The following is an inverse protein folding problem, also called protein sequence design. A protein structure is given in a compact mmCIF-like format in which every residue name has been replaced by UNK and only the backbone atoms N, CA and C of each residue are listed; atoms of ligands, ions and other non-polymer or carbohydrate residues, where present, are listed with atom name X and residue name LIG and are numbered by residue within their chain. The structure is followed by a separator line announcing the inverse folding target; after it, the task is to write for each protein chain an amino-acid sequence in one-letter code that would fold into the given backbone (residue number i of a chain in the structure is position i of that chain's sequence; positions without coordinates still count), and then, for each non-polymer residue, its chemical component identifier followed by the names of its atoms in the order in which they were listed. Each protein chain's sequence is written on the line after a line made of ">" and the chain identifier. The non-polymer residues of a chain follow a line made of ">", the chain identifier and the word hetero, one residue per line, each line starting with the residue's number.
data_IF_706393749606
#
_entry.id   IF_706393749606
#
_cell.length_a   1.000
_cell.length_b   1.000
_cell.length_c   1.000
_cell.angle_alpha   90.00
_cell.angle_beta   90.00
_cell.angle_gamma   90.00
#
_symmetry.space_group_name_H-M   'P 1'
#
loop_
_entity.id
_entity.type
_entity.pdbx_description
1 polymer ?
#
# COMPACT_ATOMS: atom_id res chain seq x y z
N UNK A 1 26.64 -14.20 -73.46
CA UNK A 1 27.65 -13.68 -72.45
C UNK A 1 26.98 -13.19 -71.36
N UNK A 2 26.18 -13.33 -70.78
CA UNK A 2 24.92 -12.55 -69.38
C UNK A 2 25.41 -13.50 -68.46
N UNK A 3 25.99 -12.97 -67.70
CA UNK A 3 26.51 -13.25 -65.88
C UNK A 3 24.94 -12.78 -65.32
N UNK A 4 24.28 -13.70 -65.05
CA UNK A 4 22.76 -13.90 -63.86
C UNK A 4 23.58 -14.42 -62.87
N UNK A 5 23.39 -13.07 -61.79
CA UNK A 5 23.52 -12.73 -59.90
C UNK A 5 22.41 -12.96 -59.63
N UNK A 6 22.65 -14.34 -58.55
CA UNK A 6 21.93 -14.72 -57.59
C UNK A 6 22.30 -13.83 -56.27
N UNK A 7 21.30 -13.03 -56.16
CA UNK A 7 21.04 -12.76 -54.46
C UNK A 7 20.27 -13.62 -53.83
N UNK A 8 21.05 -13.45 -52.65
CA UNK A 8 20.67 -14.44 -51.22
C UNK A 8 18.91 -13.90 -50.71
N UNK A 9 18.14 -14.77 -51.20
CA UNK A 9 16.55 -14.45 -50.07
C UNK A 9 17.47 -14.30 -48.46
N UNK A 10 17.18 -13.38 -47.68
CA UNK A 10 17.07 -13.55 -46.28
C UNK A 10 16.13 -13.71 -45.87
N UNK A 11 15.56 -14.87 -44.88
CA UNK A 11 14.60 -15.05 -44.75
C UNK A 11 14.58 -14.86 -43.24
N UNK A 12 14.08 -13.71 -42.83
CA UNK A 12 13.93 -12.84 -41.79
C UNK A 12 12.98 -13.91 -41.22
N UNK A 13 13.48 -14.69 -39.99
CA UNK A 13 12.60 -15.53 -39.08
C UNK A 13 11.68 -14.04 -38.07
N UNK A 14 10.85 -13.76 -38.58
CA UNK A 14 10.16 -13.15 -37.28
C UNK A 14 9.36 -13.95 -35.96
N UNK A 15 9.89 -14.20 -35.47
CA UNK A 15 9.78 -14.46 -33.81
C UNK A 15 9.14 -14.04 -33.44
N UNK A 16 7.42 -14.28 -33.90
CA UNK A 16 6.27 -13.59 -33.37
C UNK A 16 6.42 -13.95 -31.10
N UNK A 17 6.60 -13.24 -30.73
CA UNK A 17 6.51 -13.45 -29.46
C UNK A 17 5.21 -13.04 -29.46
N UNK A 18 4.09 -14.22 -29.39
CA UNK A 18 2.96 -13.31 -28.78
C UNK A 18 3.26 -13.09 -27.18
N UNK A 19 3.18 -11.66 -27.08
CA UNK A 19 3.01 -11.14 -25.48
C UNK A 19 1.72 -11.38 -25.37
N UNK A 20 1.10 -12.41 -24.59
CA UNK A 20 0.05 -12.26 -23.92
C UNK A 20 -0.71 -11.21 -23.82
N UNK A 21 -1.55 -10.70 -24.27
CA UNK A 21 -1.94 -9.44 -23.59
C UNK A 21 -2.84 -10.02 -22.38
N UNK A 22 -2.13 -9.86 -21.22
CA UNK A 22 -2.51 -10.20 -19.79
C UNK A 22 -2.97 -8.63 -19.33
N UNK A 23 -4.17 -8.51 -19.08
CA UNK A 23 -4.22 -6.81 -18.24
C UNK A 23 -3.06 -6.32 -17.21
N UNK A 24 -2.25 -6.24 -17.67
CA UNK A 24 -1.03 -5.87 -16.77
C UNK A 24 -1.17 -5.11 -15.71
N UNK A 25 -1.11 -5.76 -14.75
CA UNK A 25 -0.87 -5.22 -13.17
C UNK A 25 0.17 -3.89 -13.35
N UNK A 26 -0.46 -2.70 -13.22
CA UNK A 26 0.48 -1.78 -13.08
C UNK A 26 0.57 -1.24 -11.88
N UNK A 27 2.21 -1.09 -11.43
CA UNK A 27 2.70 -1.58 -10.26
C UNK A 27 2.67 -0.32 -9.44
N UNK A 28 1.43 0.38 -9.73
CA UNK A 28 0.91 1.60 -9.10
C UNK A 28 -0.05 1.46 -8.79
N UNK A 29 -0.99 0.55 -8.63
CA UNK A 29 -2.23 0.96 -8.29
C UNK A 29 -3.31 1.30 -7.21
N UNK A 30 -2.03 0.95 -6.40
CA UNK A 30 -2.54 0.45 -4.30
C UNK A 30 -1.93 1.76 -3.50
N UNK A 31 -0.74 2.38 -3.58
CA UNK A 31 -0.25 3.15 -3.27
C UNK A 31 0.90 3.97 -3.34
N UNK A 32 0.62 4.18 -5.07
CA UNK A 32 2.05 5.22 -6.15
C UNK A 32 3.16 4.28 -6.17
N UNK A 33 3.24 3.17 -5.21
CA UNK A 33 4.46 2.22 -5.25
C UNK A 33 4.97 1.02 -6.22
N UNK A 34 5.96 1.20 -7.25
CA UNK A 34 6.26 0.56 -7.82
C UNK A 34 6.50 -1.06 -7.16
N UNK A 35 5.93 -1.96 -7.64
CA UNK A 35 6.17 -3.12 -6.47
C UNK A 35 7.45 -3.90 -7.36
N UNK A 36 8.11 -3.86 -7.94
CA UNK A 36 9.44 -4.22 -8.58
C UNK A 36 10.33 -3.51 -9.56
N UNK A 37 11.19 -3.05 -8.79
CA UNK A 37 12.42 -2.02 -9.04
C UNK A 37 13.42 -2.81 -9.57
N UNK A 38 14.66 -2.76 -10.47
CA UNK A 38 15.58 -3.21 -10.52
C UNK A 38 16.76 -3.01 -9.29
N UNK A 39 17.52 -3.59 -8.82
CA UNK A 39 17.84 -3.46 -7.94
C UNK A 39 18.79 -2.47 -7.48
N UNK A 40 19.68 -2.55 -8.58
CA UNK A 40 20.48 -1.55 -9.11
C UNK A 40 20.37 -0.34 -8.95
N UNK A 41 18.92 0.09 -9.25
CA UNK A 41 17.76 1.85 -9.40
C UNK A 41 17.49 1.76 -7.69
N UNK A 42 17.48 0.80 -6.79
CA UNK A 42 17.54 0.95 -5.12
C UNK A 42 18.10 2.22 -4.91
N UNK A 43 17.47 3.34 -3.73
CA UNK A 43 18.29 4.26 -3.31
C UNK A 43 18.57 3.36 -2.00
N UNK A 44 19.64 3.59 -1.37
CA UNK A 44 20.37 2.94 0.05
C UNK A 44 20.41 4.13 1.13
N UNK A 45 20.40 3.64 2.45
CA UNK A 45 20.63 4.57 3.15
C UNK A 45 21.85 4.66 3.54
N UNK A 46 22.23 6.08 4.28
CA UNK A 46 23.62 6.61 4.41
C UNK A 46 24.24 5.42 5.59
N UNK A 47 23.25 5.34 6.71
CA UNK A 47 23.34 4.55 7.62
C UNK A 47 22.52 3.51 7.90
N UNK A 48 22.81 2.29 8.09
CA UNK A 48 21.70 1.22 8.65
C UNK A 48 22.33 0.23 9.37
N UNK A 49 21.52 -0.15 10.79
CA UNK A 49 21.93 -0.62 11.99
C UNK A 49 20.38 -1.76 11.64
N UNK A 50 20.90 -3.19 12.19
CA UNK A 50 19.77 -3.95 11.64
C UNK A 50 20.39 -5.38 12.54
N UNK A 51 19.34 -5.41 13.51
CA UNK A 51 19.94 -6.78 14.55
C UNK A 51 19.29 -7.53 14.93
N UNK A 52 18.68 -8.81 15.27
CA UNK A 52 17.52 -9.63 15.91
C UNK A 52 17.22 -8.78 17.14
N UNK A 53 16.19 -8.61 17.28
CA UNK A 53 16.02 -8.06 19.22
C UNK A 53 16.12 -9.20 19.88
N UNK A 54 16.15 -8.19 21.18
CA UNK A 54 16.57 -9.00 22.45
C UNK A 54 15.97 -8.65 23.48
N UNK A 55 14.97 -7.92 23.25
CA UNK A 55 14.07 -7.46 24.12
C UNK A 55 12.66 -8.12 23.64
N UNK A 56 11.30 -8.51 24.97
CA UNK A 56 10.53 -8.39 24.86
C UNK A 56 9.15 -7.65 25.37
N UNK A 57 9.75 -5.86 24.11
CA UNK A 57 9.08 -4.86 24.42
C UNK A 57 7.72 -4.86 23.63
N UNK A 58 7.36 -3.69 23.30
CA UNK A 58 6.32 -3.01 22.73
C UNK A 58 7.13 -3.18 20.81
N UNK A 59 6.31 -3.16 20.27
CA UNK A 59 6.42 -2.95 18.79
C UNK A 59 6.34 -1.86 18.51
N UNK A 60 7.47 -1.08 17.95
CA UNK A 60 7.15 0.40 17.18
C UNK A 60 7.99 0.23 15.87
N UNK A 61 7.25 0.93 14.76
CA UNK A 61 7.38 1.46 13.72
C UNK A 61 7.31 2.70 13.06
N UNK A 62 8.48 3.36 13.41
CA UNK A 62 8.33 4.94 12.52
C UNK A 62 9.14 5.04 11.46
N UNK A 63 8.55 6.08 10.25
CA UNK A 63 9.19 6.41 9.70
C UNK A 63 9.46 8.06 9.96
N UNK A 64 10.37 9.11 10.50
CA UNK A 64 10.52 10.22 10.64
C UNK A 64 10.47 11.02 9.38
N UNK A 65 10.11 12.54 9.60
CA UNK A 65 10.59 13.40 9.12
C UNK A 65 11.95 13.75 8.98
N UNK A 66 13.16 14.03 7.93
CA UNK A 66 13.98 14.12 8.41
C UNK A 66 15.02 12.52 7.90
N UNK A 67 14.73 11.73 7.09
CA UNK A 67 14.64 10.64 6.78
C UNK A 67 15.59 9.27 7.51
N UNK A 68 14.81 9.42 8.77
CA UNK A 68 15.35 8.28 9.57
C UNK A 68 13.70 7.11 9.50
N UNK A 69 14.11 6.11 9.65
CA UNK A 69 13.55 4.55 10.18
C UNK A 69 13.89 4.28 10.90
N UNK A 70 12.78 4.38 12.46
CA UNK A 70 13.31 3.35 13.41
C UNK A 70 12.39 2.45 13.81
N UNK A 71 12.50 0.84 13.75
CA UNK A 71 11.49 0.04 14.25
C UNK A 71 12.29 -0.62 15.15
N UNK A 72 11.49 -0.98 16.37
CA UNK A 72 11.79 -1.66 17.50
C UNK A 72 10.91 -2.44 17.91
N UNK A 73 11.43 -4.13 18.03
CA UNK A 73 10.97 -5.37 18.56
C UNK A 73 10.17 -5.46 16.98
N UNK A 74 10.45 -5.36 15.68
CA UNK A 74 8.87 -5.38 14.65
C UNK A 74 9.29 -6.94 13.78
N UNK A 75 8.26 -7.82 14.06
CA UNK A 75 8.61 -9.17 12.94
C UNK A 75 8.88 -8.63 11.49
N UNK A 76 10.15 -9.55 11.03
CA UNK A 76 10.48 -9.10 9.72
C UNK A 76 9.28 -9.02 8.81
N UNK A 77 8.41 -10.01 8.59
CA UNK A 77 7.27 -9.70 8.05
C UNK A 77 6.83 -8.22 7.53
N UNK A 78 6.41 -7.92 8.99
CA UNK A 78 6.03 -6.52 9.10
C UNK A 78 6.98 -5.53 8.60
N UNK A 79 8.33 -5.65 8.69
CA UNK A 79 9.50 -5.05 7.92
C UNK A 79 9.23 -4.93 6.38
N UNK A 80 8.70 -6.35 6.00
CA UNK A 80 8.86 -6.25 4.21
C UNK A 80 7.35 -5.55 3.96
N UNK A 81 6.73 -5.87 5.26
CA UNK A 81 5.14 -5.34 4.51
C UNK A 81 5.21 -3.56 4.49
N UNK A 82 5.87 -2.86 5.49
CA UNK A 82 6.39 -1.51 5.47
C UNK A 82 7.06 -1.18 4.28
N UNK A 83 8.20 -2.29 3.27
CA UNK A 83 8.84 -2.01 2.69
C UNK A 83 8.06 -1.27 1.16
N UNK A 84 6.89 -2.27 1.19
CA UNK A 84 6.02 -2.30 0.43
C UNK A 84 4.68 -1.79 0.31
N UNK A 85 4.54 -0.80 1.26
CA UNK A 85 3.62 0.28 1.68
C UNK A 85 1.93 -0.50 2.32
N UNK A 86 2.45 -2.28 2.37
CA UNK A 86 1.17 -2.88 3.05
C UNK A 86 1.54 -2.63 5.03
N UNK A 87 1.58 -1.86 5.51
CA UNK A 87 1.43 -1.95 7.16
C UNK A 87 0.91 -2.44 7.54
N UNK A 88 -0.53 -2.00 7.26
CA UNK A 88 -2.26 -2.05 7.57
C UNK A 88 -2.76 -3.76 6.71
N UNK A 89 -1.98 -4.15 5.64
CA UNK A 89 -2.18 -5.59 5.43
C UNK A 89 -1.16 -6.79 5.14
N UNK A 90 -0.15 -6.82 6.02
CA UNK A 90 0.81 -7.61 6.29
C UNK A 90 0.65 -9.44 5.83
N UNK A 91 -1.09 -9.60 5.70
CA UNK A 91 -1.17 -10.84 4.79
C UNK A 91 -1.10 -10.73 3.48
N UNK A 92 -0.29 -9.45 3.19
CA UNK A 92 0.27 -9.65 1.54
C UNK A 92 1.93 -9.89 1.31
N UNK A 93 2.25 -10.25 2.62
CA UNK A 93 3.15 -11.10 2.86
C UNK A 93 3.35 -12.56 3.22
N UNK A 94 3.41 -13.11 1.97
CA UNK A 94 3.44 -14.75 1.79
C UNK A 94 4.63 -15.38 1.37
N UNK A 95 4.87 -16.39 2.14
CA UNK A 95 5.99 -17.13 1.71
C UNK A 95 7.06 -17.21 3.22
N UNK A 96 8.11 -17.90 2.26
CA UNK A 96 9.61 -17.36 3.56
C UNK A 96 9.20 -18.39 4.77
N UNK A 97 10.69 -18.38 5.24
CA UNK A 97 10.59 -19.79 6.66
C UNK A 97 9.92 -19.17 7.63
N UNK A 98 9.63 -19.93 8.71
CA UNK A 98 8.46 -19.68 9.84
C UNK A 98 9.50 -18.62 10.44
N UNK A 99 10.44 -18.50 10.76
CA UNK A 99 10.83 -17.09 11.53
C UNK A 99 10.71 -15.80 11.36
N UNK A 100 10.30 -15.58 10.01
CA UNK A 100 9.80 -14.30 9.28
C UNK A 100 8.16 -13.63 9.98
N UNK A 101 7.85 -14.63 10.85
CA UNK A 101 6.45 -14.28 11.15
C UNK A 101 7.00 -13.83 12.96
N UNK A 102 7.89 -14.65 13.39
CA UNK A 102 7.93 -14.66 14.65
C UNK A 102 9.06 -13.99 15.25
N UNK A 103 10.41 -14.07 14.76
CA UNK A 103 11.53 -13.19 15.05
C UNK A 103 11.11 -11.76 14.34
N UNK A 104 11.90 -11.08 16.08
CA UNK A 104 11.69 -9.22 15.87
C UNK A 104 13.02 -8.85 15.87
N UNK A 105 13.14 -7.67 15.36
CA UNK A 105 14.66 -6.89 14.78
C UNK A 105 14.33 -5.63 15.08
N UNK A 106 15.46 -5.52 15.82
CA UNK A 106 15.46 -4.04 16.00
C UNK A 106 16.83 -2.68 14.65
N UNK A 107 15.39 -1.94 13.79
CA UNK A 107 16.35 -1.77 12.54
C UNK A 107 16.40 0.47 12.68
N UNK A 108 17.53 0.81 12.52
CA UNK A 108 17.66 1.82 12.58
C UNK A 108 18.49 2.47 11.05
N UNK A 109 18.05 3.12 10.70
CA UNK A 109 18.27 3.79 9.72
C UNK A 109 17.93 5.00 9.18
N UNK A 110 19.53 5.69 8.72
CA UNK A 110 19.17 7.18 8.26
C UNK A 110 19.72 7.18 6.94
N UNK A 111 19.02 8.22 6.17
CA UNK A 111 18.65 8.53 4.61
C UNK A 111 19.40 10.26 4.59
N UNK A 112 19.24 10.90 3.58
CA UNK A 112 19.14 12.30 3.52
C UNK A 112 18.28 13.10 3.90
N UNK A 113 18.20 14.01 4.89
CA UNK A 113 17.19 14.97 5.47
C UNK A 113 15.45 15.20 4.67
N UNK A 114 16.04 15.29 3.19
CA UNK A 114 14.84 15.52 2.91
C UNK A 114 14.39 14.04 1.63
N UNK A 115 14.46 13.14 2.63
CA UNK A 115 14.05 11.92 1.53
C UNK A 115 12.97 11.82 2.28
N UNK A 116 11.60 11.20 1.10
CA UNK A 116 10.26 11.35 1.41
C UNK A 116 10.03 10.07 1.67
N UNK A 117 8.87 9.84 2.40
CA UNK A 117 8.37 8.04 2.62
C UNK A 117 8.27 7.16 1.54
N UNK A 118 8.47 7.47 0.84
CA UNK A 118 8.59 6.71 -0.63
C UNK A 118 9.77 6.32 -0.84
N UNK A 119 11.04 7.22 -0.68
CA UNK A 119 12.15 6.64 -0.94
C UNK A 119 12.64 5.88 0.24
N UNK A 120 12.52 6.57 1.95
CA UNK A 120 12.56 5.41 2.60
C UNK A 120 12.11 3.89 2.39
N UNK A 121 11.08 3.51 1.62
CA UNK A 121 10.30 1.96 1.44
C UNK A 121 11.40 1.33 0.53
N UNK A 122 11.86 2.40 -0.35
CA UNK A 122 12.61 1.86 -1.45
C UNK A 122 13.73 1.42 -0.85
N UNK A 123 14.54 2.44 -0.07
CA UNK A 123 15.66 2.19 1.09
C UNK A 123 15.56 0.80 1.71
N UNK A 124 14.45 0.82 2.46
CA UNK A 124 14.15 -0.42 2.84
C UNK A 124 14.06 -1.75 2.23
N UNK A 125 13.78 -1.43 0.80
CA UNK A 125 13.70 -2.66 0.16
C UNK A 125 15.32 -3.08 -0.88
N UNK A 126 15.88 -2.25 -0.85
CA UNK A 126 17.57 -2.21 -0.91
C UNK A 126 18.15 -2.92 0.30
N UNK A 127 18.24 -2.27 1.38
CA UNK A 127 18.44 -3.09 2.47
C UNK A 127 18.32 -4.90 2.81
N UNK A 128 16.81 -5.07 2.39
CA UNK A 128 16.25 -5.83 3.06
C UNK A 128 16.82 -7.08 1.88
N UNK A 129 16.95 -6.72 0.49
CA UNK A 129 17.90 -7.57 -0.93
C UNK A 129 19.40 -7.36 -0.75
N UNK A 130 19.70 -6.47 0.05
CA UNK A 130 21.84 -6.13 0.19
C UNK A 130 21.94 -7.02 0.80
N UNK A 131 21.43 -6.82 2.12
CA UNK A 131 21.85 -7.56 3.68
C UNK A 131 21.16 -8.66 4.57
N UNK A 132 19.32 -9.03 4.11
CA UNK A 132 18.86 -10.10 4.33
C UNK A 132 18.71 -11.24 3.00
N UNK A 133 19.24 -10.86 1.55
CA UNK A 133 19.49 -11.90 0.58
C UNK A 133 17.86 -12.47 0.57
N UNK A 134 16.62 -11.02 0.23
CA UNK A 134 15.74 -11.45 0.17
C UNK A 134 15.68 -11.79 -0.85
N UNK A 135 14.69 -12.99 -1.91
CA UNK A 135 14.27 -13.06 -2.84
C UNK A 135 13.17 -13.39 -3.22
N UNK A 136 12.33 -12.61 -3.70
CA UNK A 136 10.64 -12.77 -3.74
C UNK A 136 10.25 -12.75 -5.48
N UNK A 137 8.28 -12.61 -6.02
CA UNK A 137 8.04 -12.83 -6.56
C UNK A 137 6.73 -12.10 -6.39
N UNK A 138 6.27 -11.34 -7.40
CA UNK A 138 5.07 -10.29 -7.32
C UNK A 138 3.48 -11.70 -7.93
N UNK A 139 2.86 -12.41 -7.19
CA UNK A 139 1.64 -13.03 -7.40
C UNK A 139 0.10 -12.22 -7.11
N UNK A 140 -0.60 -12.57 -7.58
CA UNK A 140 -1.87 -12.02 -8.01
C UNK A 140 -2.71 -13.22 -7.01
N UNK A 141 -3.28 -12.72 -5.60
CA UNK A 141 -4.20 -13.49 -5.13
C UNK A 141 -5.61 -12.82 -4.98
N UNK A 142 -6.80 -13.84 -5.11
CA UNK A 142 -8.07 -13.12 -4.83
C UNK A 142 -8.33 -13.03 -3.24
N UNK A 143 -8.72 -11.77 -2.88
CA UNK A 143 -8.44 -11.98 -1.76
C UNK A 143 -9.91 -11.04 -1.35
N UNK A 144 -10.78 -10.78 0.18
CA UNK A 144 -11.70 -9.87 0.23
C UNK A 144 -11.31 -8.66 -0.01
N UNK A 145 -11.78 -7.56 -0.54
CA UNK A 145 -11.70 -6.31 -0.75
C UNK A 145 -13.02 -5.65 -0.31
N UNK A 146 -12.99 -3.78 0.58
CA UNK A 146 -13.94 -2.57 -0.19
C UNK A 146 -13.19 -2.47 -1.69
N UNK A 147 -14.10 -2.49 -2.88
CA UNK A 147 -14.55 -1.56 -3.79
C UNK A 147 -14.75 -0.47 -4.00
N UNK A 148 -13.96 0.74 -4.30
CA UNK A 148 -14.66 2.15 -4.09
C UNK A 148 -15.22 1.91 -5.59
N UNK A 149 -16.78 2.60 -5.50
CA UNK A 149 -17.47 2.61 -6.91
C UNK A 149 -17.83 3.43 -6.78
N UNK A 150 -18.38 4.63 -8.23
CA UNK A 150 -19.73 5.48 -8.58
C UNK A 150 -20.71 4.74 -7.92
N UNK A 151 -21.45 5.54 -7.08
CA UNK A 151 -22.72 5.23 -6.73
C UNK A 151 -23.79 5.28 -7.98
N UNK A 152 -25.18 4.99 -7.49
CA UNK A 152 -26.22 5.21 -9.08
C UNK A 152 -26.18 6.88 -9.26
N UNK A 153 -26.44 7.61 -8.20
CA UNK A 153 -25.90 9.30 -8.48
C UNK A 153 -25.42 9.53 -9.45
N UNK A 154 -25.39 11.15 -9.30
CA UNK A 154 -24.33 12.00 -10.07
C UNK A 154 -22.77 11.71 -8.85
N UNK A 155 -21.60 11.84 -9.11
CA UNK A 155 -20.41 12.19 -8.82
C UNK A 155 -20.33 13.49 -8.20
N UNK A 156 -19.94 13.75 -6.94
CA UNK A 156 -20.05 15.11 -6.59
C UNK A 156 -18.80 15.76 -5.78
N UNK A 157 -17.51 15.32 -5.79
CA UNK A 157 -16.58 15.41 -6.36
C UNK A 157 -15.62 16.43 -7.44
N UNK A 158 -15.38 17.38 -7.19
CA UNK A 158 -14.37 18.73 -8.05
C UNK A 158 -13.53 18.19 -8.50
N UNK A 159 -12.95 17.81 -9.78
CA UNK A 159 -11.96 17.84 -10.03
C UNK A 159 -10.82 19.13 -9.66
N UNK A 160 -9.53 19.02 -9.45
CA UNK A 160 -8.92 20.02 -9.09
C UNK A 160 -7.89 20.65 -9.98
N UNK A 161 -8.25 21.92 -10.27
CA UNK A 161 -7.87 23.07 -10.94
C UNK A 161 -6.44 23.37 -11.59
N UNK A 162 -5.83 22.81 -10.33
CA UNK A 162 -4.30 22.63 -10.49
C UNK A 162 -3.64 21.73 -9.51
N UNK A 163 -2.34 21.08 -10.39
CA UNK A 163 -1.93 20.09 -9.86
C UNK A 163 -0.32 20.70 -8.49
N UNK A 164 -1.17 20.91 -7.70
CA UNK A 164 -0.94 21.24 -5.83
C UNK A 164 -0.55 19.99 -5.55
N UNK A 165 0.56 20.08 -4.35
CA UNK A 165 0.28 18.83 -3.46
C UNK A 165 -0.65 18.37 -2.71
N UNK A 166 -0.92 17.57 -2.09
CA UNK A 166 -2.19 16.74 -1.58
C UNK A 166 -2.29 17.22 0.10
N UNK A 167 -3.43 18.22 -0.11
CA UNK A 167 -3.58 18.59 1.48
C UNK A 167 -5.04 18.13 2.07
N UNK A 168 -5.12 17.15 2.56
CA UNK A 168 -6.12 17.15 4.03
C UNK A 168 -6.11 17.38 5.13
N UNK A 169 -7.88 18.10 5.57
CA UNK A 169 -7.57 18.56 6.89
C UNK A 169 -8.56 17.19 7.54
N UNK A 170 -8.43 16.61 8.52
CA UNK A 170 -9.54 16.15 9.31
C UNK A 170 -10.06 16.83 10.64
N UNK A 171 -11.41 17.03 10.67
CA UNK A 171 -12.11 17.80 12.20
C UNK A 171 -13.15 16.86 12.63
N UNK A 172 -13.28 17.05 14.03
CA UNK A 172 -14.08 16.31 14.77
C UNK A 172 -15.28 17.42 15.54
N UNK A 173 -16.47 17.75 14.92
CA UNK A 173 -17.59 18.80 15.54
C UNK A 173 -18.94 18.00 15.98
N UNK A 174 -19.15 18.19 17.33
CA UNK A 174 -20.16 17.03 17.72
C UNK A 174 -20.62 15.88 17.51
N UNK A 175 -19.14 14.80 17.20
CA UNK A 175 -19.12 13.39 17.17
C UNK A 175 -19.13 13.30 16.13
N UNK A 176 -19.17 14.11 14.31
CA UNK A 176 -19.15 14.08 13.64
C UNK A 176 -17.84 14.53 12.86
N UNK A 177 -16.74 12.99 12.17
CA UNK A 177 -15.78 13.20 11.64
C UNK A 177 -15.80 13.73 10.33
N UNK A 178 -15.06 14.68 10.13
CA UNK A 178 -15.28 15.33 8.55
C UNK A 178 -13.39 15.09 7.88
N UNK A 179 -14.02 15.17 6.88
CA UNK A 179 -12.61 14.89 6.28
C UNK A 179 -12.68 15.98 4.48
N UNK A 180 -11.82 16.87 4.44
CA UNK A 180 -12.12 17.49 3.46
C UNK A 180 -10.83 17.74 2.98
N UNK A 181 -10.24 17.42 1.27
CA UNK A 181 -8.96 17.01 0.77
C UNK A 181 -9.54 17.79 -0.35
N UNK A 182 -8.17 18.30 -0.81
CA UNK A 182 -7.70 19.15 -2.08
C UNK A 182 -6.60 18.27 -2.98
N UNK A 183 -6.72 18.24 -4.08
CA UNK A 183 -5.58 17.28 -4.63
C UNK A 183 -5.40 15.85 -4.55
N UNK A 184 -6.71 14.95 -4.26
CA UNK A 184 -6.54 13.55 -4.04
C UNK A 184 -6.76 12.39 -5.06
N UNK A 185 -6.02 12.23 -5.42
CA UNK A 185 -6.69 10.41 -6.47
C UNK A 185 -7.68 10.13 -5.21
N UNK A 186 -9.05 9.16 -6.46
CA UNK A 186 -9.60 8.17 -5.88
C UNK A 186 -8.50 6.92 -5.14
N UNK A 187 -7.71 6.50 -5.56
CA UNK A 187 -6.88 5.37 -5.28
C UNK A 187 -5.96 6.23 -3.79
N UNK A 188 -5.69 7.17 -3.62
CA UNK A 188 -5.34 7.95 -2.88
C UNK A 188 -6.02 7.99 -1.75
N UNK A 189 -7.47 8.28 -2.19
CA UNK A 189 -8.48 8.05 -1.10
C UNK A 189 -9.17 6.79 -0.28
N UNK A 190 -8.53 5.62 -1.83
CA UNK A 190 -9.29 4.01 -1.38
C UNK A 190 -8.21 3.25 -0.39
N UNK A 191 -6.66 3.78 -0.27
CA UNK A 191 -6.14 3.70 0.47
C UNK A 191 -6.03 4.48 1.47
N UNK A 192 -6.70 5.85 1.74
CA UNK A 192 -6.31 5.86 3.00
C UNK A 192 -7.82 5.82 3.82
N UNK A 193 -8.71 5.17 3.62
CA UNK A 193 -10.27 4.87 4.04
C UNK A 193 -10.23 4.34 5.34
N UNK A 194 -9.24 3.25 5.05
CA UNK A 194 -8.43 1.90 6.33
C UNK A 194 -8.12 2.74 7.50
N UNK A 195 -7.08 3.46 7.07
CA UNK A 195 -6.35 4.17 7.93
C UNK A 195 -7.79 5.70 9.00
N UNK A 196 -8.53 5.69 8.06
CA UNK A 196 -9.36 7.13 8.28
C UNK A 196 -10.48 6.63 9.37
N UNK A 197 -10.68 5.74 8.74
CA UNK A 197 -11.79 4.90 9.62
C UNK A 197 -12.12 2.94 9.72
N UNK A 198 -10.86 2.86 10.50
CA UNK A 198 -10.32 1.26 10.76
C UNK A 198 -11.65 1.05 11.88
N UNK A 199 -12.68 1.19 12.27
CA UNK A 199 -14.03 0.68 12.68
C UNK A 199 -15.11 0.03 12.02
N UNK A 200 -14.78 0.38 10.67
CA UNK A 200 -15.48 0.22 9.49
C UNK A 200 -15.26 -0.56 7.98
N UNK A 201 -13.55 -0.18 7.99
CA UNK A 201 -12.85 -0.47 6.97
C UNK A 201 -11.99 -1.64 7.61
N UNK A 202 -11.89 -2.58 7.88
CA UNK A 202 -11.18 -3.57 8.20
C UNK A 202 -10.46 -5.07 7.13
N UNK A 203 -10.46 -3.88 5.93
CA UNK A 203 -9.71 -5.33 4.38
C UNK A 203 -9.15 -3.98 3.87
N UNK A 204 -8.71 -4.10 3.06
CA UNK A 204 -8.00 -3.54 2.31
C UNK A 204 -8.92 -2.78 0.71
N UNK A 205 -8.89 -1.39 0.38
CA UNK A 205 -10.06 -0.78 -0.53
C UNK A 205 -9.49 -0.26 -1.84
N UNK A 206 -9.55 -1.25 -3.02
CA UNK A 206 -9.50 -0.64 -4.05
C UNK A 206 -10.26 0.39 -4.84
N UNK A 207 -9.71 1.00 -5.53
CA UNK A 207 -10.51 1.97 -6.66
C UNK A 207 -10.81 1.56 -8.25
N UNK A 208 -12.05 1.33 -7.90
CA UNK A 208 -13.26 0.51 -9.55
C UNK A 208 -13.78 2.09 -9.64
N UNK A 209 -13.14 3.35 -9.07
CA UNK A 209 -14.06 4.33 -9.72
C UNK A 209 -14.05 4.95 -11.18
N UNK A 210 -13.02 4.83 -11.78
CA UNK A 210 -12.43 4.88 -12.93
C UNK A 210 -13.01 6.03 -13.10
N UNK A 211 -12.33 6.71 -12.18
CA UNK A 211 -12.18 8.41 -12.23
C UNK A 211 -10.35 8.97 -12.10
N UNK A 212 -10.42 9.68 -13.03
CA UNK A 212 -9.00 9.95 -13.19
C UNK A 212 -8.66 11.34 -12.72
N UNK A 213 -6.95 11.33 -12.56
CA UNK A 213 -6.93 12.82 -11.65
C UNK A 213 -6.87 13.20 -10.39
N UNK A 214 -7.13 14.17 -10.24
CA UNK A 214 -6.93 14.54 -8.32
C UNK A 214 -8.53 15.39 -8.55
N UNK A 215 -9.12 14.82 -7.25
CA UNK A 215 -10.12 15.89 -6.66
C UNK A 215 -10.23 16.39 -5.71
N UNK A 216 -10.54 17.87 -5.31
CA UNK A 216 -11.12 18.36 -4.26
C UNK A 216 -12.48 18.22 -3.91
N UNK A 217 -12.65 17.42 -2.61
CA UNK A 217 -13.94 16.95 -1.95
C UNK A 217 -14.05 16.92 -0.06
N UNK A 218 -15.07 17.35 0.12
CA UNK A 218 -15.42 17.11 1.54
C UNK A 218 -16.49 16.10 1.75
N UNK A 219 -16.25 15.39 3.13
CA UNK A 219 -17.72 14.69 3.50
C UNK A 219 -17.23 13.74 4.94
N UNK A 220 -18.76 13.90 5.55
CA UNK A 220 -18.58 13.44 6.99
C UNK A 220 -19.10 12.05 7.38
N UNK A 221 -18.93 11.46 8.36
CA UNK A 221 -19.33 10.18 9.09
C UNK A 221 -19.02 9.96 10.51
N UNK A 222 -20.16 9.32 11.46
CA UNK A 222 -20.20 9.39 12.83
C UNK A 222 -18.81 8.09 12.63
N UNK A 223 -17.89 8.00 13.95
CA UNK A 223 -17.24 7.37 14.26
C UNK A 223 -17.68 6.46 14.81
N UNK A 224 -18.05 4.57 14.44
CA UNK A 224 -17.90 3.40 15.15
C UNK A 224 -17.20 3.61 16.96
N UNK A 225 -18.00 3.52 17.52
CA UNK A 225 -17.42 3.18 19.07
C UNK A 225 -16.58 2.07 18.56
N UNK A 226 -15.20 1.46 19.29
CA UNK A 226 -14.64 0.13 19.09
C UNK A 226 -15.01 -0.06 20.64
N UNK A 227 -15.90 -1.36 20.49
CA UNK A 227 -15.76 -1.87 21.96
C UNK A 227 -14.57 -1.94 22.94
N UNK A 228 -14.12 -1.22 24.05
CA UNK A 228 -12.87 -1.15 24.93
C UNK A 228 -12.95 -2.81 25.20
N UNK A 229 -11.47 -3.20 24.63
CA UNK A 229 -11.00 -4.64 25.44
C UNK A 229 -11.70 -4.82 26.86
N UNK A 230 -11.66 -3.70 27.74
CA UNK A 230 -11.79 -3.74 28.67
C UNK A 230 -12.83 -4.24 29.58
N UNK A 231 -14.40 -3.91 28.82
CA UNK A 231 -15.53 -3.92 29.00
C UNK A 231 -16.34 -5.16 28.16
N UNK A 232 -15.62 -6.51 28.82
CA UNK A 232 -16.37 -7.18 28.66
C UNK A 232 -17.72 -8.30 29.30
N UNK A 233 -18.66 -7.07 29.82
CA UNK A 233 -19.66 -7.37 30.24
C UNK A 233 -20.91 -6.93 30.12
N UNK A 234 -20.81 -5.90 28.87
CA UNK A 234 -22.18 -5.55 28.07
C UNK A 234 -22.08 -6.10 26.66
N UNK A 235 -22.52 -7.34 26.52
CA UNK A 235 -23.04 -7.87 25.35
C UNK A 235 -23.93 -7.20 24.63
N UNK A 236 -24.08 -6.53 23.96
CA UNK A 236 -24.67 -6.18 23.04
C UNK A 236 -25.30 -4.51 22.52
N UNK A 237 -24.06 -3.97 22.10
CA UNK A 237 -24.95 -2.68 21.54
C UNK A 237 -23.94 -2.30 20.59
N UNK A 238 -24.45 -3.31 19.32
CA UNK A 238 -24.31 -2.85 17.79
C UNK A 238 -24.95 -2.00 17.64
N UNK A 239 -25.24 -0.95 18.69
CA UNK A 239 -26.31 0.12 18.16
C UNK A 239 -25.41 1.13 17.02
N UNK A 240 -25.75 0.97 16.00
CA UNK A 240 -25.59 2.29 15.32
C UNK A 240 -25.46 3.65 15.42
N UNK A 241 -24.92 4.41 15.98
CA UNK A 241 -25.15 5.42 17.02
C UNK A 241 -26.00 6.57 16.26
N UNK A 242 -26.90 6.22 15.57
CA UNK A 242 -27.91 6.64 14.75
C UNK A 242 -27.67 8.01 13.97
N UNK A 243 -26.42 7.99 13.31
CA UNK A 243 -26.03 9.08 12.47
C UNK A 243 -25.26 8.25 11.42
N UNK A 244 -24.95 9.62 10.35
CA UNK A 244 -24.24 8.82 9.43
C UNK A 244 -22.91 8.23 9.09
N UNK A 245 -22.97 6.90 8.92
CA UNK A 245 -22.32 6.04 8.78
C UNK A 245 -21.59 6.32 7.69
N UNK A 246 -20.05 5.61 7.68
CA UNK A 246 -19.02 5.98 6.42
C UNK A 246 -19.50 5.67 5.07
N UNK A 247 -20.12 4.77 4.99
CA UNK A 247 -20.85 4.12 3.57
C UNK A 247 -21.62 5.50 3.11
N UNK A 248 -22.36 5.90 4.21
CA UNK A 248 -23.99 6.90 3.87
C UNK A 248 -22.60 8.20 3.66
N UNK A 249 -21.70 8.49 4.46
CA UNK A 249 -20.77 9.64 4.23
C UNK A 249 -20.20 9.61 2.88
N UNK A 250 -19.71 8.50 2.36
CA UNK A 250 -19.32 8.18 1.03
C UNK A 250 -20.07 8.69 0.13
N UNK A 251 -21.34 8.07 0.07
CA UNK A 251 -22.60 7.75 -0.87
C UNK A 251 -22.92 9.63 -0.93
N UNK A 252 -23.65 10.34 0.30
CA UNK A 252 -24.15 11.44 0.09
C UNK A 252 -23.23 12.09 -0.31
N UNK A 253 -21.67 12.66 0.69
CA UNK A 253 -21.37 13.03 0.26
C UNK A 253 -20.33 13.41 -1.29
N UNK A 254 -19.97 12.31 -1.55
CA UNK A 254 -19.34 12.16 -3.19
C UNK A 254 -19.88 11.36 -3.66
N UNK A 255 -21.01 10.86 -3.70
CA UNK A 255 -21.29 10.24 -4.79
C UNK A 255 -20.77 8.39 -4.92
N UNK A 256 -20.01 8.19 -4.16
CA UNK A 256 -19.23 7.19 -4.08
C UNK A 256 -19.76 6.08 -3.24
N UNK A 257 -19.99 4.52 -3.28
CA UNK A 257 -20.10 3.58 -2.48
C UNK A 257 -18.90 2.53 -2.50
N UNK A 258 -19.08 1.87 -0.91
CA UNK A 258 -18.19 0.48 -0.54
C UNK A 258 -18.65 -0.57 -0.99
N UNK A 259 -18.26 -1.56 -1.83
CA UNK A 259 -18.99 -2.87 -1.84
C UNK A 259 -18.11 -3.57 -1.58
N UNK A 260 -18.33 -4.71 -0.53
CA UNK A 260 -17.50 -5.63 -0.02
C UNK A 260 -17.61 -7.00 -1.42
N UNK A 261 -16.46 -7.49 -1.92
CA UNK A 261 -16.01 -7.87 -2.80
C UNK A 261 -15.10 -9.07 -2.88
N UNK A 262 -14.64 -9.59 -3.99
CA UNK A 262 -13.15 -9.95 -4.08
C UNK A 262 -12.41 -9.67 -5.12
N UNK A 263 -10.91 -9.04 -4.94
CA UNK A 263 -10.60 -8.87 -6.07
C UNK A 263 -9.24 -9.11 -6.21
N UNK A 264 -8.15 -9.54 -6.83
CA UNK A 264 -6.98 -9.73 -7.29
C UNK A 264 -6.31 -8.50 -6.65
N UNK A 265 -5.44 -8.77 -5.39
CA UNK A 265 -4.26 -7.83 -4.77
C UNK A 265 -3.27 -8.55 -4.92
N UNK A 266 -2.27 -7.73 -5.08
CA UNK A 266 -0.29 -8.62 -5.52
C UNK A 266 -0.19 -8.65 -4.37
N UNK A 267 0.69 -10.02 -3.93
CA UNK A 267 1.45 -10.51 -2.87
C UNK A 267 2.60 -10.09 -2.94
N UNK A 268 3.40 -10.40 -2.30
CA UNK A 268 4.84 -10.45 -2.18
C UNK A 268 4.67 -11.98 -1.82
N UNK A 269 5.73 -12.72 -2.60
CA UNK A 269 5.89 -13.95 -2.14
C UNK A 269 7.33 -14.22 -1.84
N UNK A 270 7.54 -14.68 -0.33
CA UNK A 270 9.34 -14.93 0.06
C UNK A 270 9.62 -15.91 -0.61
N UNK A 271 10.47 -15.83 -1.57
CA UNK A 271 11.55 -17.20 -1.95
C UNK A 271 12.50 -17.56 -1.47
N UNK A 272 13.19 -16.52 -0.86
CA UNK A 272 14.35 -16.42 0.01
C UNK A 272 14.89 -15.39 1.14
N UNK A 273 15.14 -15.54 1.71
CA UNK A 273 15.35 -14.74 2.95
C UNK A 273 16.51 -14.85 3.97
N UNK A 274 17.44 -14.57 4.45
CA UNK A 274 18.49 -14.47 5.14
C UNK A 274 18.50 -14.19 6.67
N UNK A 275 18.65 -14.95 7.77
CA UNK A 275 17.98 -14.92 9.13
C UNK A 275 19.14 -13.70 9.83
N UNK A 276 19.97 -13.57 9.28
CA UNK A 276 20.88 -12.46 9.59
C UNK A 276 21.56 -11.41 8.75
N UNK A 277 21.42 -10.40 8.90
CA UNK A 277 22.19 -9.41 7.81
C UNK A 277 23.55 -9.38 7.68
N UNK A 278 24.06 -9.82 6.14
CA UNK A 278 25.40 -9.68 5.95
C UNK A 278 26.09 -8.15 6.58
N UNK A 279 27.27 -8.31 6.98
CA UNK A 279 27.45 -6.72 7.11
C UNK A 279 28.30 -6.84 5.98
N UNK A 280 28.48 -5.32 5.60
CA UNK A 280 29.20 -4.95 4.41
C UNK A 280 30.53 -4.01 4.82
#
# INVERSE_FOLDING_TARGET
>A
MTKSAFAPILLLSACCAAFAQGNGFRGSDFTGVKLVIPVDQLPEFSVTDAEPSKTDGPTEAHFYPGGRVDFINVPMKLVIAAAWGFENDASRIAGGPAWVNTEKFNIVAKAQPDSQIADLRLMLRSMLIKQFGLKFHVEEQMRPVYALEKGKGAVKVTQSAKQEPLDCKRSNESGVMTLECHNMTMSELAGALQRFAPAYVDQPVVDLTGLEGQYDFKFGWMPRRQPDAARAGDALSTSDPGGLTLFEGLYKGLGLKLNSTKHALPVIAIDQIDRTAVEK
#
